data_IF_156904227710
#
_entry.id   IF_156904227710
#
_cell.length_a   1.000
_cell.length_b   1.000
_cell.length_c   1.000
_cell.angle_alpha   90.00
_cell.angle_beta   90.00
_cell.angle_gamma   90.00
#
_symmetry.space_group_name_H-M   'P 1'
#
loop_
_entity.id
_entity.type
_entity.pdbx_description
1 polymer ?
#
# COMPACT_ATOMS: atom_id res chain seq x y z
N UNK A 1 60.79 -4.41 40.55
CA UNK A 1 60.37 -3.32 38.74
C UNK A 1 58.94 -4.27 38.98
N UNK A 2 58.62 -5.53 38.78
CA UNK A 2 58.17 -5.99 38.40
C UNK A 2 56.47 -6.48 38.50
N UNK A 3 56.36 -5.48 39.48
CA UNK A 3 54.79 -5.77 40.67
C UNK A 3 53.72 -4.17 40.20
N UNK A 4 54.43 -3.29 40.07
CA UNK A 4 53.71 -2.31 39.22
C UNK A 4 53.14 -1.90 38.36
N UNK A 5 53.82 -3.02 37.38
CA UNK A 5 53.42 -3.37 35.63
C UNK A 5 51.82 -4.17 35.66
N UNK A 6 51.65 -5.22 36.56
CA UNK A 6 50.42 -5.52 36.79
C UNK A 6 49.53 -4.99 37.54
N UNK A 7 49.83 -4.55 37.95
CA UNK A 7 48.50 -3.57 38.85
C UNK A 7 47.78 -2.38 37.79
N UNK A 8 48.66 -1.68 37.04
CA UNK A 8 48.05 -0.85 35.77
C UNK A 8 47.65 -1.53 34.74
N UNK A 9 47.81 -2.38 35.10
CA UNK A 9 47.23 -3.56 33.35
C UNK A 9 45.90 -4.11 33.91
N UNK A 10 45.38 -4.26 35.22
CA UNK A 10 44.45 -4.67 35.62
C UNK A 10 43.08 -3.40 35.91
N UNK A 11 43.51 -2.13 35.92
CA UNK A 11 43.08 -1.32 36.18
C UNK A 11 42.18 -0.78 34.90
N UNK A 12 42.90 -0.79 33.81
CA UNK A 12 42.68 -0.50 32.26
C UNK A 12 41.47 -1.65 32.00
N UNK A 13 41.54 -2.46 32.31
CA UNK A 13 40.39 -3.66 31.76
C UNK A 13 39.04 -3.49 32.17
N UNK A 14 39.16 -2.70 33.88
CA UNK A 14 37.76 -2.69 34.16
C UNK A 14 37.22 -1.39 33.60
N UNK A 15 37.91 -0.28 33.53
CA UNK A 15 37.26 0.62 32.82
C UNK A 15 36.51 1.13 31.51
N UNK A 16 36.78 -0.48 30.61
CA UNK A 16 36.36 -0.21 29.05
C UNK A 16 35.39 -1.14 29.06
N UNK A 17 34.66 -1.67 30.00
CA UNK A 17 33.12 -2.49 30.11
C UNK A 17 31.70 -1.80 30.99
N UNK A 18 31.86 -0.58 31.16
CA UNK A 18 30.85 -0.16 31.22
C UNK A 18 30.06 0.97 30.09
N UNK A 19 30.09 0.52 28.74
CA UNK A 19 29.08 0.63 28.01
C UNK A 19 27.63 0.13 28.49
N UNK A 20 27.26 1.50 28.80
CA UNK A 20 26.07 1.20 29.52
C UNK A 20 24.81 0.45 28.13
N UNK A 21 24.68 -0.37 28.12
CA UNK A 21 23.81 -0.92 27.19
C UNK A 21 21.94 -0.52 27.81
N UNK A 22 21.93 0.89 27.61
CA UNK A 22 20.54 1.37 27.88
C UNK A 22 19.42 0.55 26.69
N UNK A 23 19.11 0.00 27.72
CA UNK A 23 18.12 -1.35 26.86
C UNK A 23 16.91 0.00 27.06
N UNK A 24 16.59 0.88 26.05
CA UNK A 24 15.32 1.98 26.10
C UNK A 24 14.55 0.72 25.77
N UNK A 25 13.64 0.44 26.86
CA UNK A 25 11.89 -0.67 26.31
C UNK A 25 11.39 0.58 25.27
N UNK A 26 10.98 -0.65 24.36
CA UNK A 26 10.51 -0.66 22.76
C UNK A 26 8.98 0.14 23.39
N UNK A 27 9.68 1.63 22.88
CA UNK A 27 8.43 2.46 23.33
C UNK A 27 7.12 1.92 22.66
N UNK A 28 6.09 1.59 23.21
CA UNK A 28 4.56 1.11 22.81
C UNK A 28 3.92 2.05 21.81
N UNK A 29 4.24 1.31 20.30
CA UNK A 29 3.56 2.38 19.32
C UNK A 29 2.07 2.92 19.61
N UNK A 30 2.35 4.33 19.45
CA UNK A 30 0.49 5.17 19.44
C UNK A 30 -0.18 5.06 18.28
N UNK A 31 -1.56 4.98 18.56
CA UNK A 31 -2.47 4.65 17.77
C UNK A 31 -3.05 3.33 17.39
N UNK A 32 -3.67 2.73 16.19
CA UNK A 32 -4.12 1.89 15.86
C UNK A 32 -3.16 1.17 15.27
N UNK A 33 -3.17 -0.15 15.46
CA UNK A 33 -1.99 -0.94 15.47
C UNK A 33 -2.58 -2.15 14.70
N UNK A 34 -1.75 -3.35 14.00
CA UNK A 34 -1.73 -4.70 13.50
C UNK A 34 -3.06 -5.16 12.87
N UNK A 35 -3.76 -6.22 12.78
CA UNK A 35 -4.90 -6.34 12.03
C UNK A 35 -6.01 -5.38 12.47
N UNK A 36 -6.39 -4.90 13.71
CA UNK A 36 -7.41 -3.74 13.71
C UNK A 36 -6.94 -2.51 12.81
N UNK A 37 -5.83 -2.01 12.53
CA UNK A 37 -5.55 -0.87 12.01
C UNK A 37 -5.56 -1.22 10.29
N UNK A 38 -5.37 -2.46 10.08
CA UNK A 38 -5.35 -2.88 8.46
C UNK A 38 -7.02 -3.29 8.53
N UNK A 39 -7.89 -3.74 9.17
CA UNK A 39 -9.35 -3.99 8.63
C UNK A 39 -9.81 -2.47 8.86
N UNK A 40 -9.64 -1.54 9.10
CA UNK A 40 -10.28 -0.34 9.46
C UNK A 40 -9.86 0.64 8.25
N UNK A 41 -8.72 0.24 8.28
CA UNK A 41 -7.96 0.98 6.68
C UNK A 41 -8.76 0.32 5.33
N UNK A 42 -8.52 -0.69 5.04
CA UNK A 42 -9.47 -1.32 3.50
C UNK A 42 -11.07 -0.84 3.44
N UNK A 43 -11.69 -1.18 4.77
CA UNK A 43 -12.82 -1.01 5.38
C UNK A 43 -13.39 0.05 4.70
N UNK A 44 -13.20 1.50 5.39
CA UNK A 44 -12.84 2.90 4.95
C UNK A 44 -12.71 3.33 3.83
N UNK A 45 -11.10 2.97 3.05
CA UNK A 45 -10.68 2.93 1.81
C UNK A 45 -12.23 2.53 1.07
N UNK A 46 -12.38 1.00 0.78
CA UNK A 46 -13.41 0.82 0.32
C UNK A 46 -14.77 1.50 0.21
N UNK A 47 -15.14 1.70 1.40
CA UNK A 47 -16.46 2.17 1.65
C UNK A 47 -16.77 4.08 0.80
N UNK A 48 -15.85 4.69 1.11
CA UNK A 48 -15.42 5.85 0.66
C UNK A 48 -14.87 5.65 -1.03
N UNK A 49 -14.60 4.90 -1.80
CA UNK A 49 -13.63 4.48 -2.93
C UNK A 49 -15.36 3.81 -3.66
N UNK A 50 -16.00 3.21 -3.56
CA UNK A 50 -17.44 2.60 -3.83
C UNK A 50 -18.08 4.19 -3.77
N UNK A 51 -18.37 5.01 -2.87
CA UNK A 51 -19.43 5.83 -2.81
C UNK A 51 -18.83 6.94 -3.44
N UNK A 52 -17.45 7.75 -3.85
CA UNK A 52 -16.85 8.34 -4.49
C UNK A 52 -16.93 8.09 -6.17
N UNK A 53 -16.83 6.79 -6.42
CA UNK A 53 -16.92 6.02 -7.52
C UNK A 53 -18.29 6.07 -8.38
N UNK A 54 -19.10 5.79 -7.55
CA UNK A 54 -20.38 5.80 -7.87
C UNK A 54 -21.10 7.20 -8.21
N UNK A 55 -20.89 8.29 -7.33
CA UNK A 55 -20.84 9.75 -7.83
C UNK A 55 -20.37 10.43 -8.87
N UNK A 56 -18.95 9.74 -9.16
CA UNK A 56 -18.27 10.21 -10.53
C UNK A 56 -19.50 9.16 -11.16
N UNK A 57 -19.58 8.58 -11.44
CA UNK A 57 -20.75 7.27 -12.53
C UNK A 57 -21.72 8.90 -12.81
N UNK A 58 -22.68 9.02 -11.97
CA UNK A 58 -23.38 9.55 -11.53
C UNK A 58 -23.01 11.21 -12.36
N UNK A 59 -22.58 11.99 -11.97
CA UNK A 59 -22.10 13.26 -12.42
C UNK A 59 -21.82 12.87 -13.91
N UNK A 60 -21.10 11.80 -14.82
CA UNK A 60 -20.73 11.27 -16.20
C UNK A 60 -22.40 11.10 -16.76
N UNK A 61 -23.17 11.00 -16.39
CA UNK A 61 -25.09 11.05 -16.70
C UNK A 61 -25.35 9.15 -16.63
N UNK A 62 -24.51 8.88 -15.75
CA UNK A 62 -25.04 7.04 -15.45
C UNK A 62 -26.46 7.23 -14.34
N UNK A 63 -27.02 6.31 -14.46
CA UNK A 63 -28.42 5.77 -13.44
C UNK A 63 -27.72 5.84 -12.61
N UNK A 64 -28.22 6.14 -11.28
CA UNK A 64 -27.74 5.67 -9.70
C UNK A 64 -27.89 4.53 -8.96
N UNK A 65 -28.50 4.06 -9.96
CA UNK A 65 -28.18 2.29 -9.35
C UNK A 65 -27.39 1.46 -10.31
N UNK A 66 -26.93 2.07 -11.39
CA UNK A 66 -26.08 1.29 -12.29
C UNK A 66 -24.86 1.89 -11.98
N UNK A 67 -24.27 3.09 -11.42
CA UNK A 67 -23.39 3.37 -11.13
C UNK A 67 -22.81 2.91 -9.75
N UNK A 68 -23.88 2.76 -8.45
CA UNK A 68 -23.64 2.27 -7.43
C UNK A 68 -23.37 0.37 -7.51
N UNK A 69 -23.97 -0.36 -8.07
CA UNK A 69 -24.08 -1.39 -8.38
C UNK A 69 -22.30 -1.80 -9.31
N UNK A 70 -22.15 -1.26 -10.21
CA UNK A 70 -20.73 -0.76 -11.16
C UNK A 70 -19.53 -0.65 -10.30
N UNK A 71 -19.43 0.52 -9.24
CA UNK A 71 -18.05 0.88 -8.14
C UNK A 71 -18.37 -0.51 -7.43
N UNK A 72 -19.34 -1.36 -6.85
CA UNK A 72 -18.96 -2.22 -6.27
C UNK A 72 -18.60 -3.43 -6.92
N UNK A 73 -19.11 -3.64 -8.24
CA UNK A 73 -18.42 -4.55 -8.88
C UNK A 73 -16.67 -4.48 -9.24
N UNK A 74 -16.51 -3.12 -9.72
CA UNK A 74 -15.27 -2.55 -9.78
C UNK A 74 -14.40 -2.63 -8.97
N UNK A 75 -14.77 -2.68 -7.35
CA UNK A 75 -13.83 -2.70 -5.75
C UNK A 75 -13.86 -4.39 -5.63
N UNK A 76 -14.63 -4.73 -6.29
CA UNK A 76 -14.49 -6.34 -5.77
C UNK A 76 -13.35 -7.38 -6.71
N UNK A 77 -13.74 -6.94 -8.00
CA UNK A 77 -12.63 -7.01 -9.18
C UNK A 77 -10.96 -6.53 -9.06
N UNK A 78 -10.64 -5.32 -8.94
CA UNK A 78 -9.86 -4.37 -8.39
C UNK A 78 -9.12 -5.27 -7.12
N UNK A 79 -10.11 -5.58 -6.03
CA UNK A 79 -9.60 -6.12 -4.96
C UNK A 79 -8.95 -7.81 -5.65
N UNK A 80 -9.45 -8.80 -6.07
CA UNK A 80 -9.53 -9.72 -6.74
C UNK A 80 -8.21 -9.67 -7.62
N UNK A 81 -7.79 -8.66 -8.50
CA UNK A 81 -6.87 -8.65 -9.01
C UNK A 81 -5.34 -8.52 -8.48
N UNK A 82 -5.71 -7.53 -7.58
CA UNK A 82 -5.06 -7.05 -6.85
C UNK A 82 -3.68 -8.13 -6.35
N UNK A 83 -4.64 -8.90 -5.68
CA UNK A 83 -4.11 -10.09 -4.97
C UNK A 83 -3.79 -11.09 -6.14
N UNK A 84 -4.64 -11.73 -7.14
CA UNK A 84 -4.01 -12.74 -8.18
C UNK A 84 -2.81 -12.07 -8.80
N UNK A 85 -2.53 -10.92 -9.46
CA UNK A 85 -1.53 -10.56 -10.30
C UNK A 85 -0.20 -9.60 -9.10
N UNK A 86 -0.22 -9.96 -7.83
CA UNK A 86 0.66 -9.35 -7.11
C UNK A 86 1.43 -10.99 -6.69
N UNK A 87 0.21 -11.95 -6.60
CA UNK A 87 1.05 -13.46 -6.59
C UNK A 87 1.53 -14.10 -7.35
N UNK A 88 0.52 -13.93 -8.90
CA UNK A 88 1.71 -14.40 -9.38
C UNK A 88 2.92 -13.66 -10.04
N UNK A 89 2.75 -12.41 -9.90
CA UNK A 89 4.09 -11.17 -10.26
C UNK A 89 5.52 -11.99 -9.31
N UNK A 90 4.91 -12.00 -7.85
CA UNK A 90 6.06 -12.63 -6.71
C UNK A 90 6.31 -14.07 -7.44
N UNK A 91 5.62 -15.20 -7.38
CA UNK A 91 6.15 -16.38 -8.00
C UNK A 91 6.92 -16.17 -9.76
N UNK A 92 6.32 -15.69 -10.56
CA UNK A 92 7.64 -14.75 -11.41
C UNK A 92 8.99 -14.54 -11.03
N UNK A 93 8.94 -13.02 -10.33
CA UNK A 93 10.51 -13.09 -9.66
C UNK A 93 11.09 -14.02 -8.76
N UNK A 94 9.93 -14.71 -8.07
CA UNK A 94 11.36 -15.82 -7.33
C UNK A 94 11.94 -16.59 -8.60
N UNK A 95 11.80 -16.58 -9.44
CA UNK A 95 12.19 -17.65 -10.77
C UNK A 95 13.33 -17.11 -11.50
N UNK A 96 13.15 -16.04 -11.29
CA UNK A 96 14.72 -14.69 -11.57
C UNK A 96 16.05 -15.15 -11.13
N UNK A 97 17.03 -15.19 -11.80
CA UNK A 97 18.59 -15.39 -10.96
C UNK A 97 19.04 -14.16 -10.88
N UNK A 98 18.31 -12.79 -11.18
CA UNK A 98 19.24 -11.59 -10.42
C UNK A 98 18.18 -11.25 -9.38
N UNK A 99 18.25 -11.29 -8.22
CA UNK A 99 17.45 -10.58 -7.21
C UNK A 99 17.83 -9.02 -7.26
N UNK A 100 16.22 -8.44 -6.93
CA UNK A 100 15.88 -6.98 -6.50
C UNK A 100 15.37 -6.51 -7.73
N UNK A 101 14.24 -5.66 -7.55
CA UNK A 101 13.63 -4.74 -8.39
C UNK A 101 14.42 -3.72 -9.25
N UNK A 102 14.87 -3.99 -10.09
CA UNK A 102 15.07 -3.22 -11.56
C UNK A 102 14.06 -2.28 -11.63
N UNK A 103 14.30 -0.92 -12.37
CA UNK A 103 13.24 0.01 -13.13
C UNK A 103 12.30 -1.01 -14.01
N UNK A 104 12.71 -1.87 -14.79
CA UNK A 104 12.42 -2.36 -15.81
C UNK A 104 11.32 -3.78 -15.32
N UNK A 105 11.42 -4.49 -13.83
CA UNK A 105 10.38 -5.02 -13.41
C UNK A 105 9.23 -3.92 -12.74
N UNK A 106 9.78 -2.93 -12.21
CA UNK A 106 8.62 -1.76 -11.80
C UNK A 106 7.74 -1.38 -12.95
N UNK A 107 8.18 -1.16 -14.23
CA UNK A 107 7.29 -0.57 -15.28
C UNK A 107 6.63 -1.86 -15.91
N UNK A 108 6.76 -3.11 -15.68
CA UNK A 108 6.38 -4.50 -16.13
C UNK A 108 5.42 -4.55 -15.32
N UNK A 109 5.96 -4.53 -14.10
CA UNK A 109 4.28 -4.32 -13.26
C UNK A 109 3.50 -3.69 -12.98
N UNK A 110 3.87 -2.43 -13.24
CA UNK A 110 2.61 -1.46 -13.10
C UNK A 110 1.85 -1.41 -14.29
N UNK A 111 2.23 -1.53 -15.83
CA UNK A 111 1.65 -2.33 -16.85
C UNK A 111 1.01 -3.00 -16.65
N UNK A 112 1.45 -4.31 -16.34
CA UNK A 112 0.82 -5.75 -15.68
C UNK A 112 -0.64 -5.58 -15.25
N UNK A 113 -0.52 -4.53 -14.49
CA UNK A 113 -1.29 -4.20 -13.17
C UNK A 113 -2.44 -3.56 -13.80
N UNK A 114 -2.52 -2.47 -14.07
CA UNK A 114 -2.91 -1.41 -14.44
C UNK A 114 -3.69 -2.16 -15.86
N UNK A 115 -2.92 -2.62 -16.52
CA UNK A 115 -3.22 -3.11 -17.90
C UNK A 115 -4.13 -4.37 -17.77
N UNK A 116 -4.16 -4.92 -16.65
CA UNK A 116 -4.68 -6.17 -16.15
C UNK A 116 -6.50 -5.34 -15.67
N UNK A 117 -6.62 -4.74 -15.31
CA UNK A 117 -7.43 -3.92 -14.16
C UNK A 117 -8.35 -3.73 -15.64
N UNK A 118 -7.91 -2.43 -16.35
CA UNK A 118 -8.03 -2.19 -18.01
C UNK A 118 -8.57 -2.91 -18.51
N UNK A 119 -8.66 -4.25 -18.82
CA UNK A 119 -8.98 -5.08 -19.57
C UNK A 119 -10.33 -5.64 -19.33
N UNK A 120 -10.05 -5.57 -18.12
CA UNK A 120 -11.49 -5.93 -17.37
C UNK A 120 -12.33 -5.35 -17.21
N UNK A 121 -12.31 -4.08 -16.38
CA UNK A 121 -13.35 -3.36 -16.32
C UNK A 121 -13.72 -1.96 -17.66
N UNK A 122 -12.79 -2.64 -18.74
CA UNK A 122 -13.16 -1.53 -19.95
C UNK A 122 -14.60 -2.01 -20.59
N UNK A 123 -14.70 -3.97 -20.82
CA UNK A 123 -15.31 -4.24 -21.67
C UNK A 123 -16.60 -4.45 -20.53
N UNK A 124 -16.65 -4.47 -19.34
CA UNK A 124 -17.80 -4.61 -18.16
C UNK A 124 -18.51 -3.23 -18.28
N UNK A 125 -17.58 -2.02 -18.41
CA UNK A 125 -18.55 -0.64 -17.68
C UNK A 125 -19.04 -0.33 -19.69
N UNK A 126 -18.31 -0.89 -20.89
CA UNK A 126 -19.29 -0.64 -21.99
C UNK A 126 -20.45 -1.54 -21.93
N UNK A 127 -20.43 -2.47 -21.41
CA UNK A 127 -21.60 -3.45 -21.38
C UNK A 127 -22.60 -3.15 -20.62
N UNK A 128 -22.16 -3.07 -19.14
CA UNK A 128 -22.80 -2.46 -18.25
C UNK A 128 -24.07 -1.18 -18.30
N UNK A 129 -23.27 -0.55 -19.06
CA UNK A 129 -23.73 1.36 -19.03
C UNK A 129 -23.87 1.36 -20.35
N UNK A 130 -23.97 0.17 -21.57
CA UNK A 130 -24.46 0.76 -22.79
C UNK A 130 -23.78 1.41 -23.68
N UNK A 131 -22.30 1.98 -23.64
CA UNK A 131 -21.67 2.62 -23.79
C UNK A 131 -20.79 2.21 -25.53
N UNK A 132 -19.84 2.57 -25.64
CA UNK A 132 -18.70 2.27 -26.80
C UNK A 132 -17.80 1.93 -25.33
N UNK A 133 -16.81 0.78 -25.98
CA UNK A 133 -15.53 1.01 -25.77
C UNK A 133 -14.47 1.88 -25.25
N UNK A 134 -14.62 2.93 -26.21
CA UNK A 134 -13.98 3.74 -26.55
C UNK A 134 -14.37 5.21 -24.84
N UNK A 135 -15.28 5.01 -24.64
CA UNK A 135 -16.33 6.11 -23.88
C UNK A 135 -15.74 5.41 -22.57
N UNK A 136 -16.06 4.08 -22.55
CA UNK A 136 -15.54 3.07 -21.37
C UNK A 136 -13.82 3.21 -20.88
N UNK A 137 -13.21 3.42 -21.97
CA UNK A 137 -11.88 3.24 -21.84
C UNK A 137 -11.29 5.24 -21.11
N UNK A 138 -12.00 5.81 -21.76
CA UNK A 138 -12.12 7.47 -20.85
C UNK A 138 -12.32 7.30 -19.45
N UNK A 139 -13.53 6.92 -19.42
CA UNK A 139 -14.05 6.59 -18.05
C UNK A 139 -12.84 6.31 -17.05
N UNK A 140 -11.85 4.60 -17.48
CA UNK A 140 -11.41 4.33 -16.99
C UNK A 140 -9.99 4.90 -16.75
N UNK A 141 -9.56 6.32 -17.91
CA UNK A 141 -8.51 6.51 -17.50
C UNK A 141 -8.85 7.70 -16.59
N UNK A 142 -10.12 8.39 -16.33
CA UNK A 142 -10.36 9.48 -15.17
C UNK A 142 -10.37 8.60 -14.09
N UNK A 143 -11.22 7.54 -13.70
CA UNK A 143 -10.73 6.71 -12.22
C UNK A 143 -9.36 6.21 -12.11
N UNK A 144 -8.97 6.25 -12.87
CA UNK A 144 -6.93 6.02 -13.03
C UNK A 144 -6.25 7.17 -11.75
N UNK A 145 -6.54 7.72 -12.62
CA UNK A 145 -6.34 9.18 -11.75
C UNK A 145 -6.92 9.63 -11.05
N UNK A 146 -7.92 10.03 -11.00
CA UNK A 146 -8.81 9.97 -9.58
C UNK A 146 -8.01 8.85 -8.32
N UNK A 147 -7.94 8.00 -8.46
CA UNK A 147 -7.79 6.58 -7.76
C UNK A 147 -6.01 6.95 -7.14
N UNK A 148 -5.00 7.81 -8.43
CA UNK A 148 -4.22 7.76 -7.66
C UNK A 148 -4.16 8.76 -6.46
N UNK A 149 -4.67 10.24 -7.01
CA UNK A 149 -5.10 11.02 -6.17
C UNK A 149 -5.47 10.99 -5.22
N UNK A 150 -6.43 9.67 -4.90
CA UNK A 150 -7.24 9.76 -3.82
C UNK A 150 -6.88 8.41 -2.94
N UNK A 151 -5.82 7.32 -2.98
CA UNK A 151 -4.67 7.16 -2.53
C UNK A 151 -3.97 7.32 -1.55
N UNK A 152 -3.18 8.37 -2.25
CA UNK A 152 -2.42 9.73 -2.10
C UNK A 152 -3.07 9.75 -0.74
N UNK A 153 -3.97 11.07 -0.68
CA UNK A 153 -5.05 12.05 0.16
C UNK A 153 -5.39 10.79 1.11
N UNK A 154 -5.88 9.63 1.07
CA UNK A 154 -6.91 8.95 1.97
C UNK A 154 -5.63 8.37 2.87
N UNK A 155 -4.25 8.07 2.56
CA UNK A 155 -3.10 7.59 3.35
C UNK A 155 -3.16 8.43 3.84
N UNK A 156 -2.34 9.89 3.51
CA UNK A 156 -2.09 11.15 4.63
C UNK A 156 -3.17 11.38 5.28
N UNK A 157 -4.81 11.22 5.28
CA UNK A 157 -5.63 11.62 6.16
C UNK A 157 -5.67 10.00 7.15
N UNK A 158 -5.75 9.36 6.78
CA UNK A 158 -5.38 8.12 7.72
C UNK A 158 -4.34 8.20 8.85
N UNK A 159 -3.05 8.85 8.22
CA UNK A 159 -1.92 8.52 9.23
C UNK A 159 -2.05 9.25 10.18
N UNK A 160 -2.37 10.54 9.52
CA UNK A 160 -3.06 11.65 10.29
C UNK A 160 -4.34 11.68 11.29
N UNK A 161 -4.64 10.66 11.30
CA UNK A 161 -6.21 10.24 12.59
C UNK A 161 -5.92 9.32 12.77
N UNK A 162 -5.47 8.37 12.55
CA UNK A 162 -4.81 7.22 13.59
C UNK A 162 -4.03 6.85 13.92
N UNK A 163 -3.02 7.63 12.93
CA UNK A 163 -0.97 7.83 13.35
C UNK A 163 -0.72 6.60 12.75
N UNK A 164 0.79 6.40 12.42
CA UNK A 164 1.69 5.81 11.66
C UNK A 164 1.60 4.51 12.07
N UNK A 165 2.47 3.37 11.52
CA UNK A 165 1.99 2.20 11.58
C UNK A 165 3.47 1.79 12.05
N UNK A 166 3.36 0.87 13.08
CA UNK A 166 4.84 0.73 13.97
C UNK A 166 5.86 0.75 13.42
N UNK A 167 6.02 -0.02 12.30
CA UNK A 167 7.02 -0.17 11.53
C UNK A 167 7.75 1.09 10.63
N UNK A 168 6.94 2.22 10.38
CA UNK A 168 7.04 3.47 10.25
C UNK A 168 7.69 4.63 11.47
N UNK A 169 7.39 4.58 12.96
CA UNK A 169 7.35 5.24 14.20
C UNK A 169 9.10 4.66 14.02
N UNK A 170 9.50 3.91 14.04
CA UNK A 170 10.78 3.24 14.11
C UNK A 170 12.09 4.04 13.58
N UNK A 171 11.60 4.75 12.81
CA UNK A 171 12.67 5.75 11.52
C UNK A 171 12.44 6.93 11.84
N UNK A 172 11.85 7.37 12.76
CA UNK A 172 12.00 8.88 13.14
C UNK A 172 12.88 9.08 14.62
N UNK A 173 14.09 8.10 14.86
CA UNK A 173 15.06 8.31 15.75
C UNK A 173 16.21 9.03 15.72
#
# INVERSE_FOLDING_TARGET
>A
MSQQASAMASASSSAANTVHSSSAAPRKATGLQGAKRRIIYVSLYEAIAIAVSSLIFIAIGQKASDSGVMAVAASVIAICWNLSFNHLFEKWEARQTVKGRSVLRRVVHAIGFEGGIAAMLIPLMAWWFNITLWEAAVMEAGLLVFFMVYTFVFNWAFDRLFGLPASAQALTQ
#
